data_IF_804622699090
#
_entry.id   IF_804622699090
#
_cell.length_a   1.000
_cell.length_b   1.000
_cell.length_c   1.000
_cell.angle_alpha   90.00
_cell.angle_beta   90.00
_cell.angle_gamma   90.00
#
_symmetry.space_group_name_H-M   'P 1'
#
loop_
_entity.id
_entity.type
_entity.pdbx_description
1 polymer ?
#
# COMPACT_ATOMS: atom_id res chain seq x y z
N UNK A 1 -10.88 4.28 -30.71
CA UNK A 1 -10.82 2.69 -30.59
C UNK A 1 -11.44 2.74 -29.57
N UNK A 2 -12.64 1.64 -29.67
CA UNK A 2 -13.71 1.55 -28.38
C UNK A 2 -13.23 0.49 -27.18
N UNK A 3 -12.93 0.77 -26.54
CA UNK A 3 -12.01 -0.19 -25.43
C UNK A 3 -13.40 -0.96 -25.11
N UNK A 4 -13.17 -2.49 -25.98
CA UNK A 4 -14.40 -3.51 -26.39
C UNK A 4 -13.84 -4.79 -25.12
N UNK A 5 -13.16 -4.83 -23.87
CA UNK A 5 -12.62 -5.61 -22.91
C UNK A 5 -13.79 -5.16 -22.16
N UNK A 6 -15.07 -6.45 -21.84
CA UNK A 6 -16.17 -5.48 -20.77
C UNK A 6 -15.39 -5.77 -19.48
N UNK A 7 -15.28 -4.56 -18.61
CA UNK A 7 -14.59 -4.63 -17.12
C UNK A 7 -15.21 -5.80 -16.15
N UNK A 8 -14.50 -6.39 -15.62
CA UNK A 8 -15.07 -7.33 -15.14
C UNK A 8 -16.28 -7.45 -14.13
N UNK A 9 -17.37 -7.74 -14.83
CA UNK A 9 -18.86 -7.31 -14.38
C UNK A 9 -18.74 -8.46 -12.79
N UNK A 10 -17.88 -8.16 -11.72
CA UNK A 10 -17.86 -9.12 -10.72
C UNK A 10 -19.37 -8.39 -9.97
N UNK A 11 -19.99 -9.32 -9.37
CA UNK A 11 -20.79 -8.92 -7.64
C UNK A 11 -20.21 -9.00 -6.73
N UNK A 12 -20.33 -7.74 -5.90
CA UNK A 12 -19.78 -6.75 -4.81
C UNK A 12 -20.79 -7.39 -3.90
N UNK A 13 -20.34 -7.42 -2.73
CA UNK A 13 -21.11 -7.48 -1.47
C UNK A 13 -22.09 -6.28 -1.36
N UNK A 14 -23.23 -6.39 -0.37
CA UNK A 14 -23.54 -5.19 -0.23
C UNK A 14 -22.89 -4.07 0.36
N UNK A 15 -23.39 -2.70 0.31
CA UNK A 15 -22.29 -1.63 1.27
C UNK A 15 -22.33 -1.87 2.08
N UNK A 16 -23.18 -2.30 3.08
CA UNK A 16 -23.07 -2.44 4.56
C UNK A 16 -22.27 -3.68 4.56
N UNK A 17 -22.35 -5.27 3.92
CA UNK A 17 -21.62 -5.97 4.17
C UNK A 17 -20.00 -5.71 4.09
N UNK A 18 -19.65 -4.79 2.60
CA UNK A 18 -18.41 -4.05 2.71
C UNK A 18 -18.15 -3.65 3.96
N UNK A 19 -18.54 -3.07 4.37
CA UNK A 19 -18.05 -1.43 5.20
C UNK A 19 -17.90 -2.53 6.08
N UNK A 20 -18.74 -3.66 6.99
CA UNK A 20 -18.78 -4.24 8.21
C UNK A 20 -17.56 -4.91 8.16
N UNK A 21 -17.33 -5.76 6.81
CA UNK A 21 -16.09 -6.48 6.52
C UNK A 21 -15.15 -5.58 6.71
N UNK A 22 -14.78 -4.59 6.17
CA UNK A 22 -13.81 -3.99 5.64
C UNK A 22 -13.19 -2.70 7.25
N UNK A 23 -14.35 -2.16 8.08
CA UNK A 23 -13.87 -2.10 9.07
C UNK A 23 -13.42 -2.82 10.35
N UNK A 24 -14.23 -3.91 10.13
CA UNK A 24 -13.29 -5.15 11.03
C UNK A 24 -11.87 -5.46 10.55
N UNK A 25 -11.84 -5.98 9.10
CA UNK A 25 -10.11 -5.90 8.89
C UNK A 25 -9.63 -4.83 8.96
N UNK A 26 -9.88 -3.37 8.88
CA UNK A 26 -9.05 -2.10 9.05
C UNK A 26 -8.85 -2.36 10.51
N UNK A 27 -9.77 -2.46 11.67
CA UNK A 27 -9.37 -2.21 12.96
C UNK A 27 -8.18 -3.92 13.77
N UNK A 28 -8.68 -5.17 13.06
CA UNK A 28 -7.35 -5.79 13.20
C UNK A 28 -5.83 -5.25 12.61
N UNK A 29 -5.75 -4.85 11.54
CA UNK A 29 -4.94 -4.47 10.89
C UNK A 29 -4.03 -2.99 11.86
N UNK A 30 -4.95 -2.41 12.03
CA UNK A 30 -4.37 -1.24 13.16
C UNK A 30 -4.20 -1.49 14.47
N UNK A 31 -5.02 -2.36 15.16
CA UNK A 31 -5.11 -3.13 16.29
C UNK A 31 -3.57 -3.94 16.31
N UNK A 32 -3.40 -4.71 15.76
CA UNK A 32 -2.22 -5.52 15.43
C UNK A 32 -0.97 -4.99 15.58
N UNK A 33 -0.86 -4.28 14.31
CA UNK A 33 0.03 -2.81 13.95
C UNK A 33 0.61 -1.87 15.57
N UNK A 34 -0.59 -1.10 15.87
CA UNK A 34 -0.23 -1.13 17.33
C UNK A 34 -0.02 -1.58 18.25
N UNK A 35 -0.39 -2.53 18.71
CA UNK A 35 -0.27 -3.78 19.33
C UNK A 35 1.72 -4.12 19.56
N UNK A 36 1.41 -4.27 18.48
CA UNK A 36 2.95 -5.11 18.23
C UNK A 36 4.21 -4.39 17.91
N UNK A 37 3.91 -2.69 18.15
CA UNK A 37 4.63 -1.67 17.71
C UNK A 37 4.44 -1.18 19.47
N UNK A 38 3.66 -1.14 20.39
CA UNK A 38 4.05 -0.65 21.69
C UNK A 38 4.61 -1.81 22.35
N UNK A 39 4.14 -3.11 22.36
CA UNK A 39 5.17 -4.24 22.74
C UNK A 39 6.45 -4.14 22.12
N UNK A 40 6.99 -3.89 21.18
CA UNK A 40 8.12 -3.49 20.44
C UNK A 40 9.29 -2.77 21.52
N UNK A 41 8.04 -1.39 21.58
CA UNK A 41 8.97 -0.34 21.98
C UNK A 41 8.84 -0.48 23.76
N UNK A 42 7.81 -0.68 24.58
CA UNK A 42 7.90 -1.07 25.48
C UNK A 42 7.84 -1.94 26.73
N UNK A 43 7.90 -3.16 25.86
CA UNK A 43 7.76 -4.75 26.22
C UNK A 43 8.89 -5.32 26.14
N UNK A 44 9.65 -5.31 24.92
CA UNK A 44 10.27 -6.62 24.17
C UNK A 44 11.26 -5.61 24.86
N UNK A 45 12.51 -6.86 25.01
CA UNK A 45 13.90 -6.57 25.53
C UNK A 45 14.69 -7.25 24.15
N UNK A 46 15.33 -6.15 23.80
CA UNK A 46 16.65 -6.18 22.66
C UNK A 46 17.86 -6.89 22.98
N UNK A 47 17.80 -7.81 22.81
CA UNK A 47 19.67 -8.56 23.07
C UNK A 47 19.75 -9.04 22.24
N UNK A 48 21.68 -10.05 21.83
CA UNK A 48 21.96 -10.69 20.83
C UNK A 48 21.04 -11.95 21.05
N UNK A 49 20.88 -12.24 21.66
CA UNK A 49 19.55 -13.70 22.43
C UNK A 49 18.06 -13.69 21.83
N UNK A 50 17.54 -12.51 21.24
CA UNK A 50 16.26 -11.89 21.10
C UNK A 50 16.56 -11.39 20.16
N UNK A 51 17.65 -11.28 19.37
CA UNK A 51 18.01 -10.78 17.68
C UNK A 51 16.35 -11.20 17.19
N UNK A 52 16.45 -12.69 16.56
CA UNK A 52 15.62 -13.64 15.77
C UNK A 52 14.60 -13.45 15.43
N UNK A 53 13.99 -12.81 16.94
CA UNK A 53 12.63 -12.67 17.09
C UNK A 53 12.52 -11.28 16.68
N UNK A 54 13.60 -10.60 16.83
CA UNK A 54 13.15 -9.17 16.86
C UNK A 54 13.00 -8.58 15.29
N UNK A 55 13.90 -9.75 14.41
CA UNK A 55 13.47 -9.49 12.75
C UNK A 55 12.58 -10.19 12.31
N UNK A 56 11.60 -11.01 12.85
CA UNK A 56 10.37 -11.49 12.63
C UNK A 56 9.38 -10.54 12.98
N UNK A 57 9.67 -9.61 14.28
CA UNK A 57 8.71 -9.06 15.00
C UNK A 57 8.80 -7.71 14.14
N UNK A 58 9.81 -6.83 13.16
CA UNK A 58 10.33 -6.21 12.67
C UNK A 58 9.49 -6.75 11.18
N UNK A 59 9.78 -8.08 10.19
CA UNK A 59 8.89 -7.98 9.34
C UNK A 59 7.24 -8.29 9.59
N UNK A 60 7.22 -8.55 10.30
CA UNK A 60 5.52 -8.74 10.95
C UNK A 60 4.73 -7.11 10.97
N UNK A 61 5.92 -6.06 11.67
CA UNK A 61 5.24 -4.77 11.73
C UNK A 61 5.76 -3.75 10.52
N UNK A 62 6.44 -4.07 9.32
CA UNK A 62 6.50 -3.95 8.03
C UNK A 62 5.47 -4.50 7.11
N UNK A 63 4.98 -5.36 7.20
CA UNK A 63 3.61 -5.98 6.65
C UNK A 63 2.70 -5.20 7.19
N UNK A 64 2.48 -5.03 8.99
CA UNK A 64 1.45 -4.37 9.08
C UNK A 64 1.28 -2.79 8.63
N UNK A 65 2.47 -2.13 8.51
CA UNK A 65 2.50 -1.15 7.98
C UNK A 65 2.18 -1.23 6.44
N UNK A 66 2.47 -1.73 5.57
CA UNK A 66 2.11 -2.12 4.21
C UNK A 66 0.19 -2.19 4.44
N UNK A 67 -0.47 -2.53 5.74
CA UNK A 67 -1.39 -2.54 5.77
C UNK A 67 -2.65 -1.88 5.85
N UNK A 68 -1.86 -0.87 6.63
CA UNK A 68 -2.66 0.67 6.77
C UNK A 68 -2.34 1.51 5.59
N UNK A 69 -1.50 1.22 4.83
CA UNK A 69 -1.32 2.14 3.76
C UNK A 69 -2.65 1.64 2.91
N UNK A 70 -2.52 0.15 3.03
CA UNK A 70 -3.78 -0.18 2.05
C UNK A 70 -5.48 0.30 2.63
N UNK A 71 -5.45 0.43 3.79
CA UNK A 71 -6.58 0.72 4.13
C UNK A 71 -6.65 2.04 4.01
N UNK A 72 -5.99 3.19 4.12
CA UNK A 72 -6.02 4.27 3.58
C UNK A 72 -6.35 4.10 2.20
N UNK A 73 -5.84 3.85 1.16
CA UNK A 73 -5.88 3.63 -0.04
C UNK A 73 -7.29 3.47 -0.76
N UNK A 74 -8.21 2.10 0.36
CA UNK A 74 -9.64 1.70 -0.12
C UNK A 74 -10.31 2.56 0.51
N UNK A 75 -9.90 3.26 1.43
CA UNK A 75 -10.64 4.52 1.86
C UNK A 75 -10.60 5.69 0.74
N UNK A 76 -9.48 5.74 0.06
CA UNK A 76 -9.50 6.97 -1.19
C UNK A 76 -10.17 6.76 -2.15
N UNK A 77 -10.12 5.65 -2.56
CA UNK A 77 -11.70 5.47 -3.46
C UNK A 77 -13.14 4.99 -2.91
N UNK A 78 -12.88 5.02 -1.54
CA UNK A 78 -14.17 4.83 -0.60
C UNK A 78 -14.89 3.83 -0.37
N UNK A 79 -13.86 2.50 -0.91
CA UNK A 79 -14.38 0.97 -0.77
C UNK A 79 -14.50 0.44 0.24
N UNK A 80 -13.66 1.38 1.09
CA UNK A 80 -13.36 0.99 3.01
C UNK A 80 -14.79 1.50 3.27
N UNK A 81 -15.62 2.21 3.25
CA UNK A 81 -16.77 2.45 3.74
C UNK A 81 -17.62 3.11 2.58
N UNK A 82 -18.66 1.72 1.36
CA UNK A 82 -19.27 2.41 0.45
C UNK A 82 -20.51 3.78 0.73
N UNK A 83 -20.62 5.31 0.30
CA UNK A 83 -21.36 5.94 0.44
C UNK A 83 -21.08 6.75 1.78
N UNK A 84 -19.84 6.41 2.52
CA UNK A 84 -19.73 7.94 3.78
C UNK A 84 -18.21 8.58 3.27
N UNK A 85 -18.22 9.34 2.58
CA UNK A 85 -17.15 9.92 2.04
C UNK A 85 -16.00 10.78 3.84
N UNK A 86 -16.61 11.05 4.12
CA UNK A 86 -16.64 11.38 5.87
C UNK A 86 -15.72 9.99 6.77
N UNK A 87 -16.35 9.44 6.66
CA UNK A 87 -15.70 8.36 7.71
C UNK A 87 -14.34 7.56 6.61
N UNK A 88 -14.39 7.49 5.59
CA UNK A 88 -13.30 7.08 4.68
C UNK A 88 -12.08 7.93 4.80
N UNK A 89 -12.59 9.53 4.77
CA UNK A 89 -11.36 10.05 4.84
C UNK A 89 -10.77 10.36 6.14
N UNK A 90 -11.55 10.35 7.37
CA UNK A 90 -11.06 10.36 8.78
C UNK A 90 -10.11 8.98 8.90
N UNK A 91 -10.80 8.03 8.37
CA UNK A 91 -9.71 6.62 9.02
C UNK A 91 -8.69 6.61 8.04
N UNK A 92 -8.67 6.91 6.46
CA UNK A 92 -7.75 7.51 5.51
C UNK A 92 -6.50 8.74 6.35
N UNK A 93 -7.29 9.31 6.48
CA UNK A 93 -6.51 10.40 6.93
C UNK A 93 -5.67 9.87 8.52
N UNK A 94 -6.33 9.41 9.24
CA UNK A 94 -5.55 9.33 10.46
C UNK A 94 -4.08 7.89 10.10
N UNK A 95 -4.84 6.69 8.92
CA UNK A 95 -3.53 5.96 9.32
C UNK A 95 -2.94 6.52 8.44
N UNK A 96 -2.50 7.32 7.61
CA UNK A 96 -1.85 7.83 6.52
C UNK A 96 -0.71 8.52 7.72
N UNK A 97 -1.21 9.15 8.33
CA UNK A 97 -0.72 10.39 9.50
C UNK A 97 -0.29 9.49 10.27
N UNK A 98 -0.38 8.44 10.37
CA UNK A 98 0.36 7.72 11.93
C UNK A 98 1.62 6.49 10.64
N UNK A 99 1.07 6.28 9.37
CA UNK A 99 2.45 5.99 9.02
C UNK A 99 3.16 6.68 8.73
N UNK A 100 3.29 8.26 7.92
CA UNK A 100 4.67 8.53 8.07
C UNK A 100 4.59 9.80 7.93
N UNK A 101 3.34 10.80 8.68
CA UNK A 101 3.33 12.18 9.17
C UNK A 101 2.36 12.33 7.18
N UNK A 102 2.07 11.56 6.42
CA UNK A 102 1.47 12.22 5.31
C UNK A 102 0.28 12.86 5.39
N UNK A 103 -0.01 13.77 4.10
CA UNK A 103 -1.15 14.38 3.97
C UNK A 103 -1.89 13.76 3.04
N UNK A 104 -3.03 13.48 4.08
CA UNK A 104 -4.62 13.21 3.25
C UNK A 104 -4.66 13.95 1.47
N UNK A 105 -4.56 14.88 1.48
CA UNK A 105 -5.20 15.72 0.11
C UNK A 105 -4.09 15.30 -0.39
N UNK A 106 -2.79 15.72 -0.11
CA UNK A 106 -1.79 15.49 -1.36
C UNK A 106 -2.06 13.86 -1.90
N UNK A 107 -1.73 13.27 -0.88
CA UNK A 107 -1.73 11.52 -1.33
C UNK A 107 -2.83 11.19 -2.44
N UNK A 108 -4.05 11.24 -1.74
CA UNK A 108 -5.22 11.45 -2.17
C UNK A 108 -5.54 12.06 -3.72
N UNK A 109 -4.78 13.17 -3.73
CA UNK A 109 -5.31 13.84 -4.64
C UNK A 109 -3.88 13.12 -6.23
N UNK A 110 -2.98 12.69 -5.38
CA UNK A 110 -1.91 12.25 -5.90
C UNK A 110 -2.28 11.05 -6.72
N UNK A 111 -2.62 9.97 -5.88
CA UNK A 111 -3.30 8.98 -6.28
C UNK A 111 -4.36 8.30 -7.33
N UNK A 112 -5.37 9.63 -7.29
CA UNK A 112 -6.31 9.65 -8.59
C UNK A 112 -5.68 10.59 -9.94
N UNK A 113 -4.57 11.68 -9.77
CA UNK A 113 -3.74 11.76 -11.02
C UNK A 113 -3.03 10.19 -11.36
N UNK A 114 -2.70 9.31 -10.53
CA UNK A 114 -2.01 7.92 -11.35
C UNK A 114 -2.66 7.35 -12.03
N UNK A 115 -4.04 6.91 -11.40
CA UNK A 115 -5.17 6.25 -12.02
C UNK A 115 -6.03 6.94 -13.13
N UNK A 116 -5.25 8.03 -13.22
CA UNK A 116 -6.11 8.92 -14.63
C UNK A 116 -5.08 8.78 -15.82
N UNK A 117 -3.52 9.04 -15.17
CA UNK A 117 -2.25 9.14 -16.27
C UNK A 117 -1.46 8.16 -15.79
N UNK A 118 -1.81 6.72 -16.09
CA UNK A 118 -0.79 5.73 -15.22
C UNK A 118 0.31 5.71 -16.41
N UNK A 119 1.66 5.51 -15.83
CA UNK A 119 2.55 5.26 -16.79
C UNK A 119 2.80 6.44 -18.11
N UNK A 120 1.97 7.43 -18.04
CA UNK A 120 1.85 8.58 -19.07
C UNK A 120 2.82 10.06 -18.24
N UNK A 121 3.60 10.89 -18.66
CA UNK A 121 3.64 12.17 -18.44
C UNK A 121 2.38 12.58 -17.67
N UNK A 122 3.22 13.14 -16.47
CA UNK A 122 2.33 13.80 -15.38
C UNK A 122 1.65 12.96 -14.14
N UNK A 123 1.94 11.60 -14.65
CA UNK A 123 1.35 10.72 -13.43
C UNK A 123 2.60 10.89 -12.77
N UNK A 124 2.08 10.76 -10.94
CA UNK A 124 2.71 11.24 -10.14
C UNK A 124 3.85 9.81 -9.49
N UNK A 125 3.15 8.86 -9.67
CA UNK A 125 3.53 7.54 -9.50
C UNK A 125 4.77 7.30 -10.64
N UNK A 126 5.29 7.80 -11.34
CA UNK A 126 5.58 7.19 -12.73
C UNK A 126 7.09 7.83 -12.84
N UNK A 127 8.15 7.46 -12.87
CA UNK A 127 9.39 8.36 -13.26
C UNK A 127 9.64 7.99 -15.21
N UNK A 128 9.17 8.98 -15.94
CA UNK A 128 9.62 9.14 -17.26
C UNK A 128 11.07 8.76 -17.52
N UNK A 129 11.53 9.19 -16.96
CA UNK A 129 13.11 9.34 -17.13
C UNK A 129 14.07 7.92 -16.95
N UNK A 130 13.68 7.33 -16.38
CA UNK A 130 13.80 5.91 -15.51
C UNK A 130 13.04 5.40 -15.35
N UNK A 131 12.26 4.84 -17.18
CA UNK A 131 10.48 3.68 -16.43
C UNK A 131 11.12 2.44 -16.13
N UNK A 132 12.58 1.94 -16.19
CA UNK A 132 12.62 0.45 -16.20
C UNK A 132 13.26 0.53 -15.06
N UNK A 133 13.74 1.56 -14.74
CA UNK A 133 15.03 1.34 -13.55
C UNK A 133 14.29 1.33 -11.92
N UNK A 134 14.23 0.51 -11.28
CA UNK A 134 14.03 0.68 -9.68
C UNK A 134 14.99 1.61 -9.05
N UNK A 135 16.09 1.88 -9.02
CA UNK A 135 16.42 2.70 -7.99
C UNK A 135 16.58 3.94 -7.75
N UNK A 136 16.70 4.44 -9.04
CA UNK A 136 16.23 6.00 -9.68
C UNK A 136 14.91 6.56 -9.40
N UNK A 137 13.64 5.95 -9.89
CA UNK A 137 12.23 6.03 -9.90
C UNK A 137 12.24 5.42 -8.24
N UNK A 138 12.42 4.37 -7.32
CA UNK A 138 11.98 4.84 -5.64
C UNK A 138 12.57 5.86 -5.11
N UNK A 139 13.73 6.62 -5.59
CA UNK A 139 14.27 7.91 -5.39
C UNK A 139 13.62 9.09 -5.62
N UNK A 140 12.96 9.29 -6.85
CA UNK A 140 11.75 10.26 -7.49
C UNK A 140 11.01 9.87 -6.72
N UNK A 141 10.21 8.73 -6.47
CA UNK A 141 8.78 8.84 -5.69
C UNK A 141 8.83 9.25 -4.59
N UNK A 142 9.91 8.36 -3.77
CA UNK A 142 9.96 8.92 -2.03
C UNK A 142 10.31 10.18 -1.60
N UNK A 143 11.24 10.75 -2.78
CA UNK A 143 11.29 12.89 -2.71
C UNK A 143 10.05 13.38 -2.93
N UNK A 144 9.01 12.89 -3.98
CA UNK A 144 7.49 13.53 -4.23
C UNK A 144 6.16 13.35 -2.63
N UNK A 145 6.74 12.34 -2.33
CA UNK A 145 5.90 12.24 -1.05
C UNK A 145 6.19 12.70 0.09
N UNK A 146 7.47 11.93 0.66
CA UNK A 146 8.16 12.07 2.00
C UNK A 146 9.03 13.64 1.51
N UNK A 147 7.75 14.57 2.47
CA UNK A 147 8.29 16.12 2.51
C UNK A 147 8.75 16.76 4.18
N UNK A 148 8.72 17.88 3.97
CA UNK A 148 9.60 18.29 5.62
C UNK A 148 8.52 17.63 6.99
N UNK A 149 7.08 18.05 6.58
CA UNK A 149 5.92 17.35 7.19
C UNK A 149 6.45 16.19 7.87
N UNK A 150 6.71 14.86 6.86
CA UNK A 150 7.24 13.63 7.42
C UNK A 150 8.03 14.07 7.76
N UNK A 151 9.07 14.58 7.34
CA UNK A 151 10.74 14.59 8.40
C UNK A 151 10.14 15.09 9.56
N UNK A 152 9.22 16.35 9.80
CA UNK A 152 9.23 16.69 11.15
C UNK A 152 8.85 15.60 12.33
N UNK A 153 7.26 14.82 11.48
CA UNK A 153 6.91 13.82 12.18
C UNK A 153 7.62 12.71 12.82
N UNK A 154 8.81 12.25 11.57
CA UNK A 154 9.71 10.68 12.06
C UNK A 154 10.54 11.07 13.42
N UNK A 155 11.04 12.78 13.05
CA UNK A 155 12.33 13.20 13.66
C UNK A 155 10.99 13.77 15.53
N UNK A 156 10.11 14.09 15.40
CA UNK A 156 9.12 14.16 16.80
C UNK A 156 8.85 12.61 17.39
N UNK A 157 8.80 11.68 16.46
CA UNK A 157 8.68 9.92 16.95
C UNK A 157 9.77 9.86 17.74
N UNK A 158 11.06 9.74 17.21
CA UNK A 158 12.70 9.11 17.57
C UNK A 158 12.59 10.09 18.80
N UNK A 159 12.79 11.29 18.66
CA UNK A 159 13.11 12.39 20.00
C UNK A 159 12.19 11.59 20.83
N UNK A 160 11.20 11.81 20.52
CA UNK A 160 10.05 11.57 22.23
C UNK A 160 10.72 9.80 22.73
N UNK A 161 10.36 9.39 21.81
CA UNK A 161 11.06 7.66 22.00
C UNK A 161 12.16 7.58 22.87
N UNK A 162 13.58 8.62 22.23
CA UNK A 162 14.58 8.41 22.81
C UNK A 162 15.15 9.06 23.78
N UNK A 163 14.61 10.34 23.85
CA UNK A 163 14.59 11.53 25.19
C UNK A 163 13.79 11.56 25.95
N UNK A 164 12.71 11.45 25.88
CA UNK A 164 11.73 11.38 26.99
C UNK A 164 11.07 10.18 27.46
N UNK A 165 10.88 9.03 26.58
CA UNK A 165 10.65 7.62 27.12
C UNK A 165 11.87 6.97 27.15
N UNK A 166 12.63 7.14 27.46
CA UNK A 166 14.00 6.20 27.12
C UNK A 166 14.24 5.13 26.72
N UNK A 167 13.83 4.78 25.46
CA UNK A 167 13.66 3.94 24.74
C UNK A 167 14.84 3.72 23.96
N UNK A 168 15.50 2.36 23.85
CA UNK A 168 16.93 2.41 23.11
C UNK A 168 17.08 2.70 21.78
N UNK A 169 18.02 3.65 21.40
CA UNK A 169 18.31 3.91 20.09
C UNK A 169 18.08 3.01 19.24
N UNK A 170 18.88 1.37 19.18
CA UNK A 170 18.78 0.12 18.18
C UNK A 170 17.62 -0.27 17.94
N UNK A 171 16.31 -0.11 18.98
CA UNK A 171 14.93 -0.74 19.81
C UNK A 171 14.28 0.33 18.46
N UNK A 172 14.22 1.79 18.37
CA UNK A 172 13.80 2.85 17.53
C UNK A 172 14.72 2.21 15.98
N UNK A 173 15.54 1.96 15.85
CA UNK A 173 15.93 1.66 14.45
C UNK A 173 15.44 0.41 13.80
N UNK A 174 15.80 -0.31 14.92
CA UNK A 174 15.45 -1.97 14.04
C UNK A 174 13.71 -2.36 13.72
N UNK A 175 13.01 -2.08 14.81
CA UNK A 175 11.89 -1.78 15.19
C UNK A 175 10.39 -1.26 15.14
N UNK A 176 11.33 0.33 14.72
CA UNK A 176 10.33 0.84 14.04
C UNK A 176 10.88 1.71 12.88
N UNK A 177 12.24 2.29 12.68
CA UNK A 177 12.59 2.71 11.22
C UNK A 177 12.56 1.71 10.06
N UNK A 178 13.50 0.58 10.71
CA UNK A 178 13.37 -0.05 9.90
C UNK A 178 12.47 -1.06 8.98
N UNK A 179 11.38 -1.56 9.82
CA UNK A 179 9.67 -2.04 9.19
C UNK A 179 8.96 -0.59 8.07
N UNK A 180 9.47 0.55 8.91
CA UNK A 180 8.43 1.47 8.35
C UNK A 180 9.18 1.97 6.30
N UNK A 181 10.81 2.14 6.61
CA UNK A 181 11.35 1.84 5.44
C UNK A 181 11.43 0.35 4.27
N UNK A 182 11.22 -0.61 5.06
CA UNK A 182 11.06 -1.42 4.29
C UNK A 182 9.54 -1.71 3.70
N UNK A 183 8.54 -1.17 4.77
CA UNK A 183 7.10 -1.69 4.02
C UNK A 183 6.95 -0.35 2.79
N UNK A 184 7.50 0.58 3.08
CA UNK A 184 7.68 2.23 1.57
C UNK A 184 8.16 1.17 0.49
N UNK A 185 9.36 0.73 0.83
CA UNK A 185 10.18 -0.11 -0.26
C UNK A 185 9.08 -1.42 -0.78
N UNK A 186 8.51 -2.15 -0.32
CA UNK A 186 7.39 -2.82 -0.25
C UNK A 186 6.31 -2.45 -0.90
N UNK A 187 5.79 -1.40 -0.47
CA UNK A 187 4.50 -0.87 -1.36
C UNK A 187 5.04 -0.25 -2.54
N UNK A 188 6.22 0.42 -2.64
CA UNK A 188 6.70 1.09 -4.31
C UNK A 188 6.79 -0.09 -5.07
N UNK A 189 7.68 -1.24 -4.85
CA UNK A 189 7.36 -2.64 -5.58
C UNK A 189 7.01 -3.16 -5.58
N UNK A 190 5.78 -3.72 -5.31
CA UNK A 190 4.73 -3.99 -5.82
C UNK A 190 3.56 -3.13 -6.17
N UNK A 191 3.53 -2.46 -5.87
CA UNK A 191 2.34 -1.51 -5.84
C UNK A 191 2.16 -0.57 -6.85
N UNK A 192 3.76 -0.41 -7.09
CA UNK A 192 4.14 0.35 -8.20
C UNK A 192 4.97 0.49 -9.37
N UNK A 193 6.39 0.08 -9.24
CA UNK A 193 7.22 -0.96 -9.91
C UNK A 193 6.79 -1.76 -11.02
N UNK A 194 6.67 -2.97 -10.36
CA UNK A 194 6.38 -4.22 -10.95
C UNK A 194 5.12 -4.03 -12.07
N UNK A 195 3.53 -3.01 -11.02
CA UNK A 195 2.82 -3.03 -12.40
C UNK A 195 2.83 -2.26 -13.49
N UNK A 196 3.98 -1.06 -13.40
CA UNK A 196 3.74 0.03 -14.29
C UNK A 196 5.26 -0.10 -15.25
N UNK A 197 6.21 -0.64 -14.74
CA UNK A 197 7.42 -0.40 -14.96
C UNK A 197 7.42 -0.84 -17.17
N UNK A 198 8.35 0.18 -17.79
CA UNK A 198 8.29 -0.04 -19.11
C UNK A 198 9.47 -1.14 -19.15
N UNK A 199 9.76 -2.09 -20.08
CA UNK A 199 10.53 -3.08 -20.06
C UNK A 199 10.81 -2.00 -22.25
N UNK A 200 12.36 -1.69 -21.94
CA UNK A 200 13.06 -1.54 -22.74
C UNK A 200 13.24 -2.22 -24.26
N UNK A 201 12.40 -1.70 -25.45
CA UNK A 201 12.52 -2.11 -26.63
C UNK A 201 11.96 -3.26 -27.33
N UNK A 202 11.13 -3.88 -26.05
CA UNK A 202 10.38 -5.17 -26.29
C UNK A 202 8.83 -4.87 -26.46
N UNK A 203 8.31 -3.60 -26.64
CA UNK A 203 6.74 -3.12 -27.17
C UNK A 203 6.34 -4.42 -26.37
N UNK A 204 6.21 -4.47 -25.14
CA UNK A 204 4.88 -5.41 -23.83
C UNK A 204 4.19 -4.36 -23.62
N UNK A 205 2.97 -4.27 -25.09
CA UNK A 205 2.14 -3.34 -24.76
C UNK A 205 1.09 -3.76 -23.63
N UNK A 206 0.73 -2.65 -22.86
CA UNK A 206 -0.04 -3.03 -21.68
C UNK A 206 -1.28 -3.44 -22.50
N UNK A 207 -2.43 -4.07 -21.63
CA UNK A 207 -3.35 -4.87 -22.06
C UNK A 207 -4.52 -3.97 -22.28
N UNK A 208 -4.53 -2.64 -21.45
CA UNK A 208 -5.20 -1.41 -22.00
C UNK A 208 -4.64 0.22 -21.65
N UNK A 209 -5.43 1.39 -21.66
CA UNK A 209 -4.93 2.29 -21.35
C UNK A 209 -4.50 2.53 -19.71
N UNK A 210 -5.04 1.68 -18.52
CA UNK A 210 -4.79 1.58 -17.47
C UNK A 210 -2.74 1.43 -17.08
N UNK A 211 -2.39 0.98 -18.33
CA UNK A 211 -0.87 0.95 -18.07
C UNK A 211 -0.81 0.12 -16.85
N UNK A 212 -1.21 -1.08 -16.68
CA UNK A 212 -0.55 -1.80 -15.24
C UNK A 212 -0.73 -3.31 -15.60
N UNK A 213 -0.33 -3.75 -15.07
CA UNK A 213 -0.11 -5.57 -15.16
C UNK A 213 -0.41 -5.82 -13.99
N UNK A 214 -1.03 -7.22 -13.46
CA UNK A 214 -0.87 -8.09 -12.45
C UNK A 214 -0.49 -9.57 -12.54
N UNK A 215 0.49 -9.74 -11.10
CA UNK A 215 1.01 -10.88 -10.84
C UNK A 215 0.16 -12.13 -11.21
N UNK A 216 1.01 -13.46 -11.53
CA UNK A 216 0.67 -14.94 -11.13
C UNK A 216 0.61 -15.64 -9.87
N UNK A 217 0.39 -14.43 -8.90
CA UNK A 217 0.28 -15.09 -7.15
C UNK A 217 -0.42 -15.53 -7.40
N UNK A 218 -0.54 -16.71 -6.15
CA UNK A 218 -1.56 -17.65 -5.63
C UNK A 218 -2.22 -16.04 -4.30
N UNK A 219 -3.36 -16.42 -3.82
CA UNK A 219 -3.76 -15.72 -2.99
C UNK A 219 -3.19 -15.16 -1.41
N UNK A 220 -2.41 -16.32 -1.47
CA UNK A 220 -1.48 -15.82 0.14
C UNK A 220 0.03 -15.12 -0.47
N UNK A 221 0.29 -15.30 -1.51
CA UNK A 221 1.63 -14.93 -1.82
C UNK A 221 1.52 -13.38 -2.28
N UNK A 222 -0.34 -13.12 -2.88
CA UNK A 222 -0.45 -12.00 -2.96
C UNK A 222 -0.98 -11.03 -1.56
N UNK A 223 -1.57 -11.68 -0.77
CA UNK A 223 -1.66 -11.47 0.52
C UNK A 223 -0.01 -10.56 1.14
N UNK A 224 0.88 -11.63 1.22
CA UNK A 224 2.04 -11.13 1.91
C UNK A 224 2.67 -10.33 1.19
N UNK A 225 2.68 -10.32 -0.04
CA UNK A 225 3.33 -9.26 -1.08
C UNK A 225 2.96 -7.31 -0.77
N UNK A 226 1.63 -7.61 -1.25
CA UNK A 226 0.86 -6.18 -0.81
C UNK A 226 -0.69 -6.34 -0.72
N UNK A 227 -1.21 -6.78 0.06
CA UNK A 227 -2.72 -7.11 0.51
C UNK A 227 -3.33 -7.54 -1.22
N UNK A 228 -2.87 -8.04 -1.63
CA UNK A 228 -3.58 -8.55 -2.95
C UNK A 228 -3.37 -7.43 -4.21
N UNK A 229 -2.67 -6.14 -3.74
CA UNK A 229 -2.59 -5.29 -4.93
C UNK A 229 -1.28 -5.64 -6.06
N UNK A 230 -0.72 -7.32 -6.03
CA UNK A 230 -0.05 -7.91 -7.03
C UNK A 230 -1.21 -8.38 -7.87
N UNK A 231 -2.63 -7.86 -7.75
CA UNK A 231 -3.85 -7.74 -8.96
C UNK A 231 -4.03 -6.59 -8.94
N UNK A 232 -2.68 -5.97 -9.74
CA UNK A 232 -3.28 -4.13 -9.88
C UNK A 232 -3.81 -3.88 -11.03
N UNK A 233 -3.85 -4.50 -12.13
CA UNK A 233 -4.98 -4.66 -12.95
C UNK A 233 -6.07 -4.48 -12.98
N UNK A 234 -6.54 -5.41 -12.07
CA UNK A 234 -7.71 -5.89 -11.68
C UNK A 234 -8.27 -4.96 -10.68
N UNK A 235 -7.50 -3.93 -10.06
CA UNK A 235 -7.41 -2.72 -9.41
C UNK A 235 -7.86 -1.46 -9.88
N UNK A 236 -7.00 -1.01 -10.86
CA UNK A 236 -7.24 -0.26 -12.01
C UNK A 236 -8.47 -0.24 -12.85
N UNK A 237 -8.56 -1.36 -12.92
CA UNK A 237 -10.07 -1.60 -14.16
C UNK A 237 -11.31 -1.56 -12.96
N UNK A 238 -11.17 -1.84 -11.76
CA UNK A 238 -12.26 -1.78 -10.65
C UNK A 238 -11.92 -1.11 -9.18
N UNK A 239 -11.63 0.01 -9.32
CA UNK A 239 -11.28 0.84 -7.70
C UNK A 239 -12.31 0.87 -6.85
N UNK A 240 -13.51 0.26 -7.32
CA UNK A 240 -14.62 0.29 -6.04
C UNK A 240 -14.15 -1.30 -5.35
N UNK A 241 -13.43 -2.05 -6.01
CA UNK A 241 -13.18 -3.44 -5.20
C UNK A 241 -12.30 -2.99 -3.89
N UNK A 242 -12.70 -3.46 -2.67
CA UNK A 242 -11.63 -3.21 -1.72
C UNK A 242 -10.69 -4.47 -1.44
N UNK A 243 -9.44 -4.33 -1.11
CA UNK A 243 -7.84 -4.75 -1.23
C UNK A 243 -8.10 -6.54 -1.16
N UNK A 244 -9.31 -6.62 -0.06
CA UNK A 244 -9.65 -8.40 0.07
C UNK A 244 -10.80 -8.89 -0.54
N UNK A 245 -11.29 -8.50 -1.60
CA UNK A 245 -12.24 -8.75 -2.96
C UNK A 245 -11.24 -8.96 -4.48
N UNK A 246 -10.05 -8.33 -4.08
CA UNK A 246 -9.40 -8.55 -5.56
C UNK A 246 -8.92 -9.84 -5.57
N UNK A 247 -8.89 -10.72 -4.77
CA UNK A 247 -8.41 -12.24 -5.64
C UNK A 247 -9.77 -12.78 -6.35
N UNK A 248 -10.97 -12.80 -5.90
CA UNK A 248 -12.25 -12.88 -6.70
C UNK A 248 -12.07 -12.38 -7.86
N UNK A 249 -12.36 -10.85 -8.09
CA UNK A 249 -12.16 -10.42 -9.12
C UNK A 249 -10.79 -10.92 -10.13
N UNK A 250 -9.96 -11.39 -9.39
CA UNK A 250 -9.15 -12.11 -10.43
C UNK A 250 -8.98 -13.46 -10.95
N UNK A 251 -9.68 -14.41 -9.83
CA UNK A 251 -10.31 -15.23 -10.67
C UNK A 251 -11.42 -15.50 -11.85
N UNK A 252 -12.31 -14.61 -11.66
CA UNK A 252 -13.62 -14.19 -12.59
C UNK A 252 -12.87 -13.89 -13.91
N UNK A 253 -11.80 -12.79 -13.87
CA UNK A 253 -11.09 -12.56 -15.58
C UNK A 253 -10.13 -13.80 -15.32
N UNK A 254 -9.68 -14.39 -14.87
CA UNK A 254 -8.92 -15.84 -15.48
C UNK A 254 -10.08 -16.83 -16.13
N UNK A 255 -11.05 -16.77 -15.62
CA UNK A 255 -11.76 -18.42 -15.95
C UNK A 255 -12.72 -17.16 -16.95
N UNK A 256 -12.94 -16.18 -17.49
CA UNK A 256 -13.41 -15.49 -18.51
C UNK A 256 -12.51 -15.60 -19.59
N UNK A 257 -11.14 -15.42 -19.20
CA UNK A 257 -10.10 -15.44 -20.53
C UNK A 257 -9.41 -16.84 -20.44
N UNK A 258 -9.92 -17.97 -19.54
CA UNK A 258 -10.13 -19.64 -20.51
C UNK A 258 -11.02 -20.23 -20.85
N UNK A 259 -12.33 -19.27 -20.56
CA UNK A 259 -13.20 -19.61 -21.27
C UNK A 259 -13.83 -19.11 -23.15
N UNK A 260 -12.93 -17.98 -23.63
CA UNK A 260 -12.91 -17.17 -24.44
C UNK A 260 -11.15 -17.70 -25.26
#
# INVERSE_FOLDING_TARGET
>A
MKDNRAHPSVSLKSRASQAATGLTLAALIFGSWLSLHFFSMFVFDLSLASLPLAIAIAAVQCWLSVGLFIVSHDAMHGSLVPGSKRINSAIGATLLFLYAGFSWTKMRGAHFDHHRLAGKKGDPDFDENHPAAFWPWYATFLRRYFGPGSIVFVFSVVIIYGLVLDVPLGKIVLLYGAPAIASSIQLFYFGTFRPHHHVDGKGETFADRHNARSENFGTLASLASCFHFGYHHEHHCRPDTPWWALPKVRREVLNKGAAA
#
